data_IF_005502584948
#
_entry.id   IF_005502584948
#
_cell.length_a   1.000
_cell.length_b   1.000
_cell.length_c   1.000
_cell.angle_alpha   90.00
_cell.angle_beta   90.00
_cell.angle_gamma   90.00
#
_symmetry.space_group_name_H-M   'P 1'
#
loop_
_entity.id
_entity.type
_entity.pdbx_description
1 polymer ?
#
# COMPACT_ATOMS: atom_id res chain seq x y z
N UNK A 1 11.95 -5.71 -15.56
CA UNK A 1 10.27 -5.19 -15.63
C UNK A 1 9.96 -3.99 -16.28
N UNK A 2 9.04 -3.59 -17.09
CA UNK A 2 9.06 -2.06 -17.50
C UNK A 2 8.45 -1.59 -16.56
N UNK A 3 8.83 -0.63 -15.24
CA UNK A 3 7.76 -0.09 -14.62
C UNK A 3 7.14 0.97 -15.20
N UNK A 4 5.95 0.99 -15.45
CA UNK A 4 4.90 2.13 -15.72
C UNK A 4 5.00 3.13 -14.31
N UNK A 5 5.46 4.39 -14.79
CA UNK A 5 5.41 5.55 -13.60
C UNK A 5 4.06 6.03 -13.60
N UNK A 6 3.22 6.02 -12.43
CA UNK A 6 2.43 7.16 -12.21
C UNK A 6 2.39 8.34 -12.29
N UNK A 7 2.41 8.99 -12.61
CA UNK A 7 2.91 10.75 -12.32
C UNK A 7 1.94 11.55 -11.18
N UNK A 8 2.13 12.30 -10.70
CA UNK A 8 1.73 13.56 -10.41
C UNK A 8 0.42 13.98 -10.68
N UNK A 9 0.29 13.82 -12.02
CA UNK A 9 -0.71 14.07 -12.81
C UNK A 9 -1.80 13.38 -13.02
N UNK A 10 -1.17 12.05 -12.87
CA UNK A 10 -2.01 10.56 -13.14
C UNK A 10 -3.16 10.93 -11.35
N UNK A 11 -2.82 10.94 -10.57
CA UNK A 11 -3.02 10.98 -9.46
C UNK A 11 -4.31 12.16 -8.92
N UNK A 12 -3.95 13.62 -9.32
CA UNK A 12 -4.92 14.72 -9.45
C UNK A 12 -5.98 14.28 -11.19
N UNK A 13 -5.75 13.85 -11.53
CA UNK A 13 -6.96 13.83 -12.91
C UNK A 13 -7.74 12.42 -12.29
N UNK A 14 -7.37 11.56 -11.44
CA UNK A 14 -7.70 10.55 -10.43
C UNK A 14 -9.39 11.68 -9.76
N UNK A 15 -8.53 11.95 -8.34
CA UNK A 15 -9.55 12.84 -7.55
C UNK A 15 -10.16 13.60 -7.99
N UNK A 16 -9.77 14.22 -9.55
CA UNK A 16 -11.24 15.43 -9.81
C UNK A 16 -12.56 14.76 -10.48
N UNK A 17 -12.03 13.76 -11.08
CA UNK A 17 -12.95 12.62 -11.82
C UNK A 17 -13.96 12.33 -10.88
N UNK A 18 -13.64 11.13 -9.73
CA UNK A 18 -14.67 10.71 -8.78
C UNK A 18 -15.38 11.60 -8.07
N UNK A 19 -15.50 13.05 -8.04
CA UNK A 19 -16.16 14.02 -7.51
C UNK A 19 -17.54 14.53 -8.34
N UNK A 20 -16.85 14.02 -9.98
CA UNK A 20 -18.19 14.76 -11.04
C UNK A 20 -18.47 13.97 -11.81
N UNK A 21 -18.74 12.71 -11.45
CA UNK A 21 -19.41 11.45 -12.07
C UNK A 21 -20.75 11.58 -12.46
N UNK A 22 -21.40 12.10 -11.68
CA UNK A 22 -23.09 12.05 -10.97
C UNK A 22 -23.59 13.71 -11.09
N UNK A 23 -22.82 14.55 -11.14
CA UNK A 23 -23.81 15.64 -11.06
C UNK A 23 -24.00 16.20 -12.51
N UNK A 24 -25.22 16.14 -12.73
CA UNK A 24 -25.61 16.75 -14.01
C UNK A 24 -25.96 15.86 -15.48
N UNK A 25 -27.30 14.97 -15.12
CA UNK A 25 -28.19 14.62 -16.62
C UNK A 25 -28.59 16.50 -16.53
N UNK A 26 -27.46 17.40 -17.22
CA UNK A 26 -28.57 17.99 -18.27
C UNK A 26 -27.24 18.87 -19.29
N UNK A 27 -27.70 18.94 -20.93
CA UNK A 27 -27.46 19.36 -21.84
C UNK A 27 -25.77 19.82 -22.38
N UNK A 28 -25.77 18.97 -23.71
CA UNK A 28 -24.55 19.61 -24.43
C UNK A 28 -23.82 20.14 -23.80
N UNK A 29 -22.62 19.31 -23.19
CA UNK A 29 -21.52 20.08 -22.95
C UNK A 29 -20.27 19.19 -23.86
N UNK A 30 -19.35 19.69 -24.54
CA UNK A 30 -18.49 18.93 -25.38
C UNK A 30 -17.24 18.51 -24.39
N UNK A 31 -17.06 17.62 -24.28
CA UNK A 31 -15.77 17.27 -23.66
C UNK A 31 -14.68 18.05 -23.68
N UNK A 32 -13.43 18.41 -22.95
CA UNK A 32 -12.41 19.04 -23.62
C UNK A 32 -11.56 17.90 -24.06
N UNK A 33 -11.65 18.00 -25.22
CA UNK A 33 -10.34 17.01 -26.14
C UNK A 33 -8.76 17.38 -25.93
N UNK A 34 -8.43 18.30 -24.97
CA UNK A 34 -7.35 18.80 -24.95
C UNK A 34 -6.82 18.29 -23.63
N UNK A 35 -7.40 16.76 -23.03
CA UNK A 35 -6.74 16.32 -22.15
C UNK A 35 -5.62 15.15 -22.70
N UNK A 36 -6.28 15.07 -23.80
CA UNK A 36 -5.22 13.88 -24.26
C UNK A 36 -3.76 14.12 -25.33
N UNK A 37 -3.89 15.49 -25.57
CA UNK A 37 -2.78 15.86 -26.43
C UNK A 37 -1.24 15.91 -25.55
N UNK A 38 -1.16 15.76 -24.30
CA UNK A 38 -0.19 15.67 -23.66
C UNK A 38 0.92 14.74 -23.05
N UNK A 39 0.27 13.53 -23.48
CA UNK A 39 0.67 12.20 -23.16
C UNK A 39 1.96 12.10 -23.95
N UNK A 40 1.76 11.93 -25.16
CA UNK A 40 2.36 11.83 -26.44
C UNK A 40 3.89 12.43 -26.25
N UNK A 41 3.90 13.84 -26.08
CA UNK A 41 5.36 14.35 -26.08
C UNK A 41 6.35 14.08 -25.15
N UNK A 42 6.52 13.26 -24.26
CA UNK A 42 7.22 12.80 -22.74
C UNK A 42 7.62 10.86 -23.55
N UNK A 43 7.28 10.82 -24.35
CA UNK A 43 8.36 9.66 -24.97
C UNK A 43 9.43 9.99 -25.67
N UNK A 44 9.75 11.03 -26.42
CA UNK A 44 11.03 11.02 -27.29
C UNK A 44 11.98 11.32 -26.86
N UNK A 45 12.87 11.48 -25.51
CA UNK A 45 13.97 11.96 -24.83
C UNK A 45 14.46 10.53 -23.84
N UNK A 46 14.55 9.73 -24.22
CA UNK A 46 15.91 8.77 -23.54
C UNK A 46 15.54 7.59 -24.56
N UNK A 47 16.51 8.32 -25.44
CA UNK A 47 17.80 6.93 -26.43
C UNK A 47 18.67 8.28 -26.43
N UNK A 48 19.97 6.89 -26.36
CA UNK A 48 21.40 7.34 -26.47
C UNK A 48 21.92 7.34 -24.92
N UNK A 49 22.56 6.08 -23.86
CA UNK A 49 24.16 6.07 -23.41
C UNK A 49 24.11 4.81 -23.66
N UNK A 50 25.20 4.61 -24.20
CA UNK A 50 26.19 3.34 -23.95
C UNK A 50 26.62 2.81 -23.21
N UNK A 51 26.91 1.15 -23.52
CA UNK A 51 26.70 -0.10 -22.18
C UNK A 51 28.41 0.22 -22.10
N UNK A 52 29.15 0.03 -21.16
CA UNK A 52 30.47 -0.20 -20.82
C UNK A 52 30.50 -1.27 -19.70
N UNK A 53 30.73 -2.65 -20.31
CA UNK A 53 30.99 -3.89 -19.17
C UNK A 53 32.13 -3.36 -19.06
N UNK A 54 32.62 -3.33 -17.57
CA UNK A 54 33.87 -4.01 -16.78
C UNK A 54 33.96 -4.29 -15.39
N UNK A 55 33.78 -5.65 -14.93
CA UNK A 55 34.58 -6.37 -14.29
C UNK A 55 33.78 -6.31 -12.55
N UNK A 56 34.15 -7.75 -12.22
CA UNK A 56 33.31 -8.26 -10.92
C UNK A 56 34.86 -7.98 -9.86
N UNK A 57 34.61 -7.38 -8.66
CA UNK A 57 35.34 -7.28 -8.11
C UNK A 57 34.51 -8.78 -6.37
N UNK A 58 36.11 -9.48 -6.79
CA UNK A 58 35.74 -10.03 -5.63
C UNK A 58 35.71 -9.51 -3.74
N UNK A 59 34.81 -9.94 -3.26
CA UNK A 59 34.92 -9.04 -2.09
C UNK A 59 34.29 -9.92 -0.83
N UNK A 60 35.45 -10.67 0.40
CA UNK A 60 34.96 -10.34 1.60
C UNK A 60 34.55 -9.48 2.00
N UNK A 61 33.49 -9.34 1.77
CA UNK A 61 32.80 -7.69 2.59
C UNK A 61 31.92 -8.20 3.32
N UNK A 62 31.83 -7.13 5.16
CA UNK A 62 30.75 -7.41 5.60
C UNK A 62 29.40 -7.08 5.43
N UNK A 63 28.73 -8.53 5.08
CA UNK A 63 27.17 -7.82 4.55
C UNK A 63 27.02 -7.07 5.05
N UNK A 64 26.32 -5.72 4.18
CA UNK A 64 25.59 -4.83 5.05
C UNK A 64 24.69 -5.35 5.65
N UNK A 65 24.16 -4.82 7.23
CA UNK A 65 22.95 -5.29 8.30
C UNK A 65 21.74 -4.74 7.08
N UNK A 66 21.05 -6.57 6.96
CA UNK A 66 20.00 -6.36 6.03
C UNK A 66 18.86 -5.22 6.86
N UNK A 67 18.49 -4.48 6.26
CA UNK A 67 17.07 -3.69 6.86
C UNK A 67 15.84 -4.93 6.83
N UNK A 68 14.94 -4.96 7.86
CA UNK A 68 13.77 -5.52 8.35
C UNK A 68 12.51 -5.00 8.04
N UNK A 69 11.46 -4.86 7.48
CA UNK A 69 10.44 -4.18 7.31
C UNK A 69 8.99 -4.65 7.78
N UNK A 70 8.42 -4.57 8.59
CA UNK A 70 6.95 -5.33 9.10
C UNK A 70 6.00 -4.18 8.54
N UNK A 71 5.01 -4.31 7.87
CA UNK A 71 3.92 -3.92 6.92
C UNK A 71 4.34 -2.64 6.60
N UNK A 72 5.91 -2.78 6.17
CA UNK A 72 5.85 -1.07 5.33
C UNK A 72 6.88 -0.74 6.41
N UNK A 73 7.30 -1.11 7.40
CA UNK A 73 7.87 -0.61 8.71
C UNK A 73 8.94 -0.45 8.94
N UNK A 74 10.01 0.13 8.63
CA UNK A 74 11.71 -0.15 9.43
C UNK A 74 12.27 -0.83 10.34
N UNK A 75 12.60 -1.75 10.68
CA UNK A 75 12.54 -2.06 11.98
C UNK A 75 14.21 -1.61 12.24
N UNK A 76 14.48 -0.73 13.41
CA UNK A 76 15.39 -0.40 13.68
C UNK A 76 15.97 -0.82 15.20
N UNK A 77 15.38 -1.78 15.56
CA UNK A 77 15.75 -1.72 17.25
C UNK A 77 15.60 -3.41 17.49
N UNK A 78 15.25 -4.50 16.52
CA UNK A 78 15.49 -5.74 16.25
C UNK A 78 16.67 -6.20 16.05
N UNK A 79 17.83 -5.50 15.44
CA UNK A 79 18.57 -5.90 14.72
C UNK A 79 18.59 -6.85 13.40
N UNK A 80 19.45 -6.67 12.45
CA UNK A 80 19.17 -7.02 11.06
C UNK A 80 19.10 -8.30 10.77
N UNK A 81 18.46 -9.17 9.77
CA UNK A 81 18.56 -10.65 9.46
C UNK A 81 19.34 -10.54 8.92
N UNK A 82 19.58 -12.24 9.22
CA UNK A 82 21.29 -12.99 8.22
C UNK A 82 21.12 -14.38 8.38
N UNK A 83 21.60 -14.69 7.53
CA UNK A 83 21.87 -16.32 6.93
C UNK A 83 22.79 -16.87 7.50
N UNK A 84 22.07 -18.52 8.03
CA UNK A 84 22.81 -18.97 8.56
C UNK A 84 22.46 -20.77 8.17
N UNK A 85 23.75 -21.09 7.65
CA UNK A 85 23.27 -22.56 7.04
C UNK A 85 22.59 -22.81 5.96
N UNK A 86 22.21 -21.86 4.78
CA UNK A 86 21.17 -22.09 4.02
C UNK A 86 19.46 -21.08 4.27
N UNK A 87 19.45 -20.47 5.55
CA UNK A 87 18.28 -20.22 6.22
C UNK A 87 18.47 -18.83 6.38
N UNK A 88 17.48 -17.81 6.58
CA UNK A 88 17.37 -16.59 7.22
C UNK A 88 17.26 -16.71 8.51
N UNK A 89 17.59 -15.72 9.03
CA UNK A 89 17.58 -15.90 11.02
C UNK A 89 16.93 -14.78 11.35
N UNK A 90 16.36 -14.33 11.85
CA UNK A 90 15.58 -13.19 12.74
C UNK A 90 15.62 -13.35 13.98
N UNK A 91 16.64 -12.03 14.84
CA UNK A 91 16.94 -11.97 16.13
C UNK A 91 15.44 -12.17 16.16
N UNK A 92 15.69 -12.55 17.55
CA UNK A 92 14.10 -12.99 18.35
C UNK A 92 13.62 -11.84 19.03
N UNK A 93 13.88 -10.76 18.71
CA UNK A 93 13.13 -9.16 19.05
C UNK A 93 12.18 -8.94 17.47
N UNK A 94 12.85 -9.23 16.59
CA UNK A 94 12.37 -8.63 15.41
C UNK A 94 11.31 -9.83 15.37
N UNK A 95 11.35 -11.17 15.24
CA UNK A 95 10.57 -12.44 15.56
C UNK A 95 9.56 -12.12 16.14
N UNK A 96 9.33 -11.76 17.20
CA UNK A 96 8.70 -11.42 18.42
C UNK A 96 7.26 -10.06 18.09
N UNK A 97 7.96 -8.95 17.45
CA UNK A 97 7.26 -7.99 16.64
C UNK A 97 6.33 -8.71 15.76
N UNK A 98 6.90 -9.19 14.63
CA UNK A 98 6.54 -9.41 13.53
C UNK A 98 4.88 -10.55 13.81
N UNK A 99 5.63 -10.99 15.30
CA UNK A 99 3.78 -12.04 15.92
C UNK A 99 3.28 -11.26 16.62
N UNK A 100 3.61 -10.34 17.17
CA UNK A 100 2.73 -9.29 18.23
C UNK A 100 2.15 -8.65 16.89
N UNK A 101 2.50 -7.72 15.69
CA UNK A 101 2.05 -7.14 14.58
C UNK A 101 0.82 -7.85 14.02
N UNK A 102 0.91 -9.59 13.86
CA UNK A 102 0.15 -10.27 13.25
C UNK A 102 -1.07 -10.68 14.41
N UNK A 103 -0.71 -10.71 15.59
CA UNK A 103 -1.54 -11.24 16.63
C UNK A 103 -2.78 -9.69 16.36
N UNK A 104 -2.19 -8.59 16.69
CA UNK A 104 -2.79 -6.95 16.33
C UNK A 104 -3.99 -7.45 15.18
N UNK A 105 -3.61 -7.64 14.19
CA UNK A 105 -3.77 -7.68 12.83
C UNK A 105 -5.41 -8.57 12.77
N UNK A 106 -4.91 -10.06 13.20
CA UNK A 106 -6.07 -10.89 13.75
C UNK A 106 -7.03 -10.70 14.32
N UNK A 107 -7.27 -10.14 15.59
CA UNK A 107 -7.25 -9.28 16.57
C UNK A 107 -8.13 -8.48 16.31
N UNK A 108 -8.12 -7.19 15.29
CA UNK A 108 -8.85 -5.99 14.78
C UNK A 108 -9.69 -7.27 13.56
N UNK A 109 -9.45 -7.98 13.04
CA UNK A 109 -10.16 -9.33 12.03
C UNK A 109 -10.97 -9.66 12.78
N UNK A 110 -11.18 -9.78 14.23
CA UNK A 110 -12.08 -10.85 14.86
C UNK A 110 -11.78 -12.07 14.31
N UNK A 111 -10.62 -13.25 14.08
CA UNK A 111 -10.23 -14.39 14.28
C UNK A 111 -8.90 -14.46 14.62
N UNK A 112 -9.67 -16.20 14.76
CA UNK A 112 -8.32 -16.78 16.26
C UNK A 112 -7.43 -16.72 15.76
N UNK A 113 -6.00 -16.73 16.56
CA UNK A 113 -4.65 -16.54 16.48
C UNK A 113 -4.15 -17.53 17.26
N UNK A 114 -2.65 -18.19 17.10
CA UNK A 114 -1.94 -18.88 17.87
C UNK A 114 -1.30 -18.33 19.42
N UNK A 115 -1.80 -16.75 19.72
CA UNK A 115 -1.45 -16.50 20.74
C UNK A 115 -1.98 -15.32 21.54
N UNK A 116 -3.43 -15.94 21.63
CA UNK A 116 -4.67 -15.28 22.15
C UNK A 116 -4.69 -15.30 23.69
N UNK A 117 -3.52 -16.23 24.18
CA UNK A 117 -3.30 -16.50 25.36
C UNK A 117 -1.71 -16.13 26.16
N UNK A 118 -0.93 -15.95 25.36
CA UNK A 118 0.39 -16.22 25.71
C UNK A 118 0.90 -15.54 24.45
N UNK A 119 2.06 -14.82 25.63
CA UNK A 119 3.29 -13.94 24.53
C UNK A 119 3.86 -14.68 23.58
N UNK A 120 3.92 -13.96 22.19
CA UNK A 120 4.53 -14.81 21.04
C UNK A 120 5.81 -15.48 21.59
N UNK A 121 7.16 -14.71 22.31
CA UNK A 121 8.29 -15.10 22.96
C UNK A 121 8.07 -16.54 23.44
N UNK A 122 7.01 -16.80 24.40
CA UNK A 122 7.05 -17.67 24.97
C UNK A 122 6.74 -18.80 24.24
N UNK A 123 5.59 -19.10 23.26
CA UNK A 123 5.73 -20.14 22.41
C UNK A 123 6.42 -20.26 21.83
N UNK A 124 7.12 -19.41 20.98
CA UNK A 124 8.79 -19.39 20.26
C UNK A 124 9.30 -20.49 21.24
N UNK A 125 9.75 -20.21 22.53
CA UNK A 125 10.58 -20.71 23.31
C UNK A 125 10.45 -22.11 23.70
N UNK A 126 8.63 -22.06 24.18
CA UNK A 126 8.38 -23.89 24.22
C UNK A 126 8.08 -24.58 23.35
N UNK A 127 8.38 -24.16 21.61
CA UNK A 127 8.15 -24.71 20.93
C UNK A 127 9.69 -25.13 20.62
N UNK A 128 10.37 -24.70 21.22
CA UNK A 128 11.91 -24.97 20.61
C UNK A 128 12.76 -23.85 19.75
N UNK A 129 11.90 -23.36 19.21
CA UNK A 129 12.33 -22.27 18.17
C UNK A 129 13.23 -21.36 18.19
N UNK A 130 13.28 -20.78 19.71
CA UNK A 130 14.54 -19.86 19.88
C UNK A 130 15.83 -20.52 20.24
N UNK A 131 16.64 -20.27 19.12
CA UNK A 131 17.90 -20.77 18.97
C UNK A 131 19.22 -19.73 19.10
N UNK A 132 20.20 -20.21 19.46
CA UNK A 132 21.63 -19.52 19.46
C UNK A 132 22.39 -19.75 18.25
N UNK A 133 22.16 -18.93 17.27
CA UNK A 133 22.73 -18.87 15.97
C UNK A 133 24.00 -17.36 15.95
N UNK A 134 25.27 -17.74 15.47
CA UNK A 134 26.48 -16.95 15.31
C UNK A 134 26.18 -15.98 16.49
N UNK A 135 26.35 -16.49 17.74
CA UNK A 135 26.39 -15.82 19.16
C UNK A 135 24.91 -14.58 19.57
N UNK A 136 23.78 -15.31 18.73
CA UNK A 136 22.45 -14.18 18.87
C UNK A 136 21.41 -15.33 19.12
N UNK A 137 20.45 -15.03 19.96
CA UNK A 137 19.26 -15.63 20.16
C UNK A 137 18.35 -15.13 18.69
N UNK A 138 17.92 -16.30 18.19
CA UNK A 138 17.44 -16.29 16.58
C UNK A 138 16.17 -16.94 16.76
N UNK A 139 15.15 -16.60 15.50
CA UNK A 139 13.87 -17.22 15.06
C UNK A 139 14.61 -17.72 13.44
N UNK A 140 14.15 -18.89 12.87
CA UNK A 140 14.69 -18.80 11.52
C UNK A 140 13.30 -18.50 10.86
N UNK A 141 13.51 -17.73 9.53
CA UNK A 141 12.12 -17.55 9.13
C UNK A 141 11.36 -18.01 8.91
N UNK A 142 11.20 -18.82 8.87
CA UNK A 142 10.57 -20.21 8.62
C UNK A 142 9.22 -19.98 9.57
N UNK A 143 9.85 -20.66 10.72
CA UNK A 143 8.87 -20.47 11.94
C UNK A 143 8.04 -19.11 12.33
N UNK A 144 8.78 -18.28 11.93
CA UNK A 144 7.71 -17.01 12.17
C UNK A 144 6.46 -17.04 10.67
N UNK A 145 6.80 -17.70 9.20
CA UNK A 145 6.09 -18.15 8.41
C UNK A 145 4.96 -19.04 9.27
N UNK A 146 5.33 -19.97 9.58
CA UNK A 146 4.65 -21.07 10.04
C UNK A 146 3.32 -20.44 10.72
N UNK A 147 3.36 -19.22 11.59
CA UNK A 147 2.20 -18.53 12.05
C UNK A 147 1.28 -17.54 10.94
N UNK A 148 1.39 -17.64 10.27
CA UNK A 148 1.18 -16.78 8.84
C UNK A 148 1.50 -15.93 8.58
N UNK A 149 2.73 -14.81 9.11
CA UNK A 149 3.23 -14.28 8.51
C UNK A 149 3.90 -14.31 7.23
N UNK A 150 3.90 -13.32 6.31
CA UNK A 150 4.44 -13.69 5.15
C UNK A 150 5.66 -12.94 4.83
N UNK A 151 6.91 -13.51 4.37
CA UNK A 151 8.09 -13.05 4.06
C UNK A 151 8.42 -12.84 2.93
N UNK A 152 9.03 -11.49 2.45
CA UNK A 152 9.54 -11.54 1.14
C UNK A 152 10.70 -10.54 0.96
N UNK A 153 11.33 -11.50 0.04
CA UNK A 153 13.04 -10.95 -0.26
C UNK A 153 13.36 -10.10 -0.85
N UNK A 154 13.40 -8.86 -1.34
CA UNK A 154 14.43 -8.07 -2.52
C UNK A 154 15.53 -7.94 -2.59
N UNK A 155 16.05 -8.39 -3.43
CA UNK A 155 17.44 -8.43 -3.90
C UNK A 155 18.16 -7.14 -4.48
N UNK A 156 17.13 -6.04 -4.49
CA UNK A 156 18.16 -4.84 -5.11
C UNK A 156 16.61 -3.67 -4.73
N UNK A 157 16.97 -2.58 -3.62
CA UNK A 157 18.41 -2.86 -2.77
C UNK A 157 17.68 -4.14 -1.74
N UNK A 158 19.24 -5.23 -0.97
CA UNK A 158 18.90 -5.89 -0.03
C UNK A 158 17.70 -5.37 1.17
N UNK A 159 16.47 -6.18 1.15
CA UNK A 159 15.74 -5.71 2.14
C UNK A 159 14.94 -7.10 2.51
N UNK A 160 14.31 -7.86 4.00
CA UNK A 160 13.40 -8.57 4.29
C UNK A 160 12.17 -7.94 4.46
N UNK A 161 10.82 -8.18 4.10
CA UNK A 161 9.71 -7.48 3.99
C UNK A 161 8.72 -8.89 5.05
N UNK A 162 8.32 -8.42 6.01
CA UNK A 162 7.25 -9.32 6.95
C UNK A 162 5.90 -8.73 6.57
N UNK A 163 5.10 -9.31 6.81
CA UNK A 163 3.87 -8.77 5.87
C UNK A 163 2.59 -9.91 6.77
N UNK A 164 2.23 -8.61 7.84
CA UNK A 164 1.42 -9.54 9.13
C UNK A 164 -0.22 -10.09 8.83
N UNK A 165 -0.79 -9.50 8.12
CA UNK A 165 -1.87 -9.62 6.82
C UNK A 165 -2.34 -9.18 5.94
N UNK A 166 -3.21 -9.20 4.85
CA UNK A 166 -3.57 -8.97 4.05
C UNK A 166 -3.93 -7.27 3.91
N UNK A 167 -2.81 -6.53 3.87
CA UNK A 167 -3.01 -4.54 4.43
C UNK A 167 -4.01 -4.45 2.92
N UNK A 168 -3.99 -4.89 1.81
CA UNK A 168 -4.76 -4.04 0.35
C UNK A 168 -6.05 -4.53 0.44
N UNK A 169 -6.93 -5.03 1.30
CA UNK A 169 -8.03 -5.11 0.98
C UNK A 169 -9.40 -3.99 2.11
N UNK A 170 -10.76 -4.17 1.76
CA UNK A 170 -11.72 -3.29 2.63
C UNK A 170 -12.76 -4.51 2.96
N UNK A 171 -13.52 -4.51 4.20
CA UNK A 171 -14.99 -5.74 4.26
C UNK A 171 -14.56 -6.99 3.74
N UNK A 172 -13.29 -7.56 3.58
CA UNK A 172 -12.93 -8.93 3.70
C UNK A 172 -12.90 -9.28 1.55
N UNK A 173 -12.69 -8.24 0.89
CA UNK A 173 -12.44 -8.08 -0.67
C UNK A 173 -11.06 -7.30 -0.48
N UNK A 174 -9.71 -8.03 -0.66
CA UNK A 174 -8.61 -7.73 -1.52
C UNK A 174 -8.62 -6.83 -2.46
N UNK A 175 -7.38 -6.36 -2.99
CA UNK A 175 -7.33 -5.89 -4.28
C UNK A 175 -6.58 -7.28 -4.96
N UNK A 176 -6.60 -7.46 -6.39
CA UNK A 176 -6.12 -8.79 -6.68
C UNK A 176 -7.37 -9.98 -6.84
N UNK A 177 -8.72 -9.33 -5.99
CA UNK A 177 -10.02 -10.03 -5.70
C UNK A 177 -10.82 -9.85 -6.87
N UNK A 178 -11.53 -11.18 -7.31
CA UNK A 178 -12.22 -10.70 -8.82
C UNK A 178 -13.31 -10.46 -8.81
N UNK A 179 -13.47 -9.40 -10.47
CA UNK A 179 -14.92 -8.57 -10.29
C UNK A 179 -16.35 -9.65 -9.38
N UNK A 180 -16.23 -10.95 -9.73
CA UNK A 180 -17.42 -11.59 -8.88
C UNK A 180 -17.39 -11.49 -7.62
N UNK A 181 -16.26 -11.52 -6.41
CA UNK A 181 -15.72 -11.38 -5.37
C UNK A 181 -15.80 -10.03 -4.94
N UNK A 182 -15.90 -9.03 -5.63
CA UNK A 182 -16.17 -7.50 -5.10
C UNK A 182 -17.71 -7.60 -5.67
N UNK A 183 -18.59 -8.25 -6.43
CA UNK A 183 -20.35 -7.94 -6.78
C UNK A 183 -20.70 -8.78 -5.33
N UNK A 184 -19.88 -9.76 -4.58
CA UNK A 184 -20.77 -10.75 -3.87
C UNK A 184 -20.59 -9.97 -2.88
N UNK A 185 -19.55 -8.91 -1.90
CA UNK A 185 -19.33 -8.39 -0.99
C UNK A 185 -20.11 -6.62 -0.74
N UNK A 186 -19.63 -6.18 -2.30
CA UNK A 186 -19.92 -5.25 -2.51
C UNK A 186 -21.43 -5.14 -3.67
N UNK A 187 -22.45 -4.91 -3.13
CA UNK A 187 -23.27 -4.79 -3.90
C UNK A 187 -23.17 -3.15 -5.17
N UNK A 188 -22.68 -2.97 -6.17
CA UNK A 188 -22.02 -1.90 -6.85
C UNK A 188 -22.48 -1.23 -7.92
N UNK A 189 -22.88 -0.25 -8.33
CA UNK A 189 -23.36 -0.19 -9.25
C UNK A 189 -21.89 0.23 -10.22
N UNK A 190 -21.96 -0.88 -10.87
CA UNK A 190 -21.46 -0.74 -12.61
C UNK A 190 -21.47 0.30 -13.54
N UNK A 191 -20.59 1.20 -13.83
CA UNK A 191 -20.17 1.89 -14.74
C UNK A 191 -19.03 1.29 -16.09
N UNK A 192 -18.81 1.05 -17.39
CA UNK A 192 -17.74 1.43 -17.94
C UNK A 192 -16.72 2.35 -17.55
N UNK A 193 -15.14 1.94 -17.30
CA UNK A 193 -14.13 2.79 -17.35
C UNK A 193 -14.14 4.57 -18.06
N UNK A 194 -15.07 4.87 -18.76
CA UNK A 194 -15.30 5.95 -19.22
C UNK A 194 -13.89 6.33 -19.95
N UNK A 195 -13.77 5.83 -20.79
CA UNK A 195 -12.39 6.34 -21.80
C UNK A 195 -10.73 6.14 -20.63
N UNK A 196 -10.84 5.57 -19.53
CA UNK A 196 -9.39 5.24 -18.60
C UNK A 196 -9.38 3.68 -18.92
N UNK A 197 -7.90 3.22 -18.39
CA UNK A 197 -7.65 1.79 -18.94
C UNK A 197 -8.05 1.00 -17.90
N UNK A 198 -9.09 1.60 -17.35
CA UNK A 198 -10.20 0.39 -16.75
C UNK A 198 -10.89 -0.07 -17.26
N UNK A 199 -11.60 -1.12 -17.04
CA UNK A 199 -12.85 -1.55 -17.79
C UNK A 199 -14.11 -1.55 -17.38
N UNK A 200 -13.87 -1.51 -15.67
CA UNK A 200 -15.44 -1.31 -15.09
C UNK A 200 -14.83 -0.17 -13.71
N UNK A 201 -15.74 0.40 -13.42
CA UNK A 201 -15.38 1.29 -12.08
C UNK A 201 -17.02 1.10 -11.22
N UNK A 202 -16.89 0.75 -10.15
CA UNK A 202 -17.87 0.09 -9.42
C UNK A 202 -18.36 0.98 -7.82
N UNK A 203 -19.51 1.40 -7.91
CA UNK A 203 -19.68 2.76 -6.62
C UNK A 203 -20.53 1.61 -6.06
N UNK A 204 -20.57 1.58 -4.56
CA UNK A 204 -21.15 1.20 -3.16
C UNK A 204 -21.13 2.58 -2.01
N UNK A 205 -22.43 1.97 -1.74
CA UNK A 205 -22.77 2.47 -0.61
C UNK A 205 -23.76 3.81 -0.81
N UNK A 206 -23.67 5.04 0.65
CA UNK A 206 -24.23 6.23 0.26
C UNK A 206 -22.88 7.06 -0.38
N UNK A 207 -23.59 8.34 -0.73
CA UNK A 207 -22.62 9.45 -1.09
C UNK A 207 -22.47 10.31 -0.09
N UNK A 208 -20.91 10.57 0.41
CA UNK A 208 -20.22 12.05 0.95
C UNK A 208 -19.82 13.10 0.31
N UNK A 209 -20.27 13.79 0.94
CA UNK A 209 -19.33 15.43 0.55
C UNK A 209 -17.87 15.51 0.47
N UNK A 210 -17.43 15.52 -0.41
CA UNK A 210 -15.67 15.79 -0.54
C UNK A 210 -15.60 17.04 -1.30
N UNK A 211 -15.29 17.91 -0.16
CA UNK A 211 -14.61 19.19 -0.82
C UNK A 211 -12.68 19.30 -1.59
N UNK A 212 -12.49 20.03 -2.40
CA UNK A 212 -11.15 20.16 -3.78
C UNK A 212 -11.14 20.77 -3.99
N UNK A 213 -9.67 21.47 -3.70
CA UNK A 213 -8.98 22.64 -4.64
C UNK A 213 -9.01 21.81 -6.16
N UNK A 214 -9.43 22.84 -7.32
CA UNK A 214 -9.66 22.18 -8.52
C UNK A 214 -8.46 23.16 -8.86
N UNK A 215 -7.73 22.60 -10.47
CA UNK A 215 -6.41 22.76 -10.63
C UNK A 215 -5.56 24.46 -11.13
N UNK A 216 -7.27 25.15 -11.07
CA UNK A 216 -6.96 26.80 -10.83
C UNK A 216 -7.47 27.31 -9.60
N UNK A 217 -7.31 26.20 -8.27
CA UNK A 217 -6.78 26.64 -6.90
C UNK A 217 -8.61 27.02 -6.66
N UNK A 218 -9.28 27.01 -7.17
CA UNK A 218 -10.71 27.02 -6.67
C UNK A 218 -11.22 25.75 -5.75
N UNK A 219 -11.72 26.04 -4.94
CA UNK A 219 -12.55 25.11 -3.85
C UNK A 219 -14.34 24.75 -4.79
N UNK A 220 -13.91 23.49 -4.56
CA UNK A 220 -15.20 22.83 -5.44
C UNK A 220 -15.85 21.62 -3.98
N UNK A 221 -17.08 21.90 -4.30
CA UNK A 221 -17.53 20.06 -3.26
C UNK A 221 -17.97 19.51 -4.67
N UNK A 222 -17.78 18.06 -4.31
CA UNK A 222 -18.97 16.78 -4.81
C UNK A 222 -19.21 15.87 -4.29
N UNK A 223 -19.42 14.40 -4.57
CA UNK A 223 -20.04 13.72 -4.23
C UNK A 223 -19.55 12.51 -4.29
N UNK A 224 -18.67 11.58 -3.40
CA UNK A 224 -18.40 10.61 -3.35
C UNK A 224 -18.39 9.30 -2.56
N UNK A 225 -18.88 7.93 -3.07
CA UNK A 225 -19.53 7.00 -2.60
C UNK A 225 -19.00 6.20 -1.52
N UNK A 226 -18.96 5.81 -0.57
CA UNK A 226 -18.78 5.08 0.57
C UNK A 226 -17.32 4.28 -0.07
N UNK A 227 -17.69 3.27 -1.23
CA UNK A 227 -16.53 2.56 -1.81
C UNK A 227 -16.58 2.79 -2.83
N UNK A 228 -15.69 3.25 -3.70
CA UNK A 228 -15.46 2.85 -4.92
C UNK A 228 -14.34 1.51 -5.86
N UNK A 229 -14.44 1.13 -6.72
CA UNK A 229 -13.92 -0.37 -7.25
C UNK A 229 -13.11 0.37 -8.46
N UNK A 230 -12.20 -0.07 -8.40
CA UNK A 230 -11.51 -0.24 -10.32
C UNK A 230 -11.50 -2.10 -10.72
N UNK A 231 -11.94 -2.27 -11.82
CA UNK A 231 -11.64 -3.76 -12.53
C UNK A 231 -10.93 -3.15 -13.52
N UNK A 232 -9.35 -4.40 -13.88
CA UNK A 232 -8.92 -4.45 -14.94
C UNK A 232 -8.31 -6.15 -15.68
N UNK A 233 -8.66 -6.37 -16.14
CA UNK A 233 -8.72 -7.99 -16.55
C UNK A 233 -9.38 -8.87 -15.64
N UNK A 234 -10.35 -8.84 -15.68
CA UNK A 234 -10.89 -9.75 -14.40
C UNK A 234 -10.67 -9.14 -12.78
N UNK A 235 -10.03 -7.98 -12.47
CA UNK A 235 -8.94 -8.43 -11.26
C UNK A 235 -9.38 -6.60 -10.29
N UNK A 236 -9.88 -6.93 -9.51
CA UNK A 236 -9.91 -5.52 -8.18
C UNK A 236 -8.64 -4.85 -8.39
N UNK A 237 -7.84 -3.83 -8.94
CA UNK A 237 -6.74 -2.87 -9.26
C UNK A 237 -6.49 -1.76 -8.29
N UNK A 238 -7.80 -1.12 -7.27
CA UNK A 238 -7.50 -0.31 -6.39
C UNK A 238 -9.10 -0.68 -5.83
N UNK A 239 -8.79 -0.41 -4.63
CA UNK A 239 -10.45 0.43 -3.60
C UNK A 239 -9.94 1.70 -3.47
N UNK A 240 -10.94 2.19 -2.91
CA UNK A 240 -11.26 3.56 -1.99
C UNK A 240 -12.26 3.68 -1.05
N UNK A 241 -12.03 4.17 0.10
CA UNK A 241 -13.04 4.16 1.38
C UNK A 241 -13.21 5.94 1.58
N UNK A 242 -14.22 6.25 1.51
CA UNK A 242 -14.77 7.21 1.68
C UNK A 242 -15.93 7.36 3.23
N UNK A 243 -15.84 6.31 3.79
CA UNK A 243 -16.86 6.08 5.07
C UNK A 243 -15.93 5.06 6.15
N UNK A 244 -16.59 5.77 7.19
CA UNK A 244 -15.36 4.98 8.68
C UNK A 244 -16.10 3.73 8.67
N UNK A 245 -17.10 2.79 7.91
CA UNK A 245 -17.35 1.63 8.54
C UNK A 245 -16.54 0.89 7.31
N UNK A 246 -15.64 1.39 6.91
CA UNK A 246 -14.67 0.42 6.04
C UNK A 246 -13.05 0.92 6.44
N UNK A 247 -12.80 0.32 7.40
CA UNK A 247 -11.47 0.46 8.18
C UNK A 247 -10.89 -0.52 7.28
N UNK A 248 -9.25 -0.17 7.28
CA UNK A 248 -7.88 -0.88 7.20
C UNK A 248 -7.96 -1.67 7.47
N UNK A 249 -7.39 -2.98 7.66
CA UNK A 249 -6.77 -3.98 8.16
C UNK A 249 -6.28 -4.38 9.77
N UNK A 250 -5.19 -2.72 9.41
CA UNK A 250 -4.75 -1.88 11.19
C UNK A 250 -6.01 -0.98 11.63
N UNK A 251 -6.89 -1.11 11.35
CA UNK A 251 -8.31 -0.58 12.06
C UNK A 251 -7.95 1.31 12.18
N UNK A 252 -7.37 1.67 10.99
CA UNK A 252 -7.23 2.98 10.27
C UNK A 252 -8.26 3.18 9.70
N UNK A 253 -9.49 4.38 9.97
CA UNK A 253 -10.81 4.55 9.01
C UNK A 253 -10.25 6.20 9.03
N UNK A 254 -11.72 6.23 8.00
CA UNK A 254 -12.02 7.90 7.86
C UNK A 254 -12.63 8.59 8.74
N UNK A 255 -11.89 9.90 8.84
CA UNK A 255 -12.51 10.67 9.96
C UNK A 255 -10.84 10.24 11.28
N UNK A 256 -10.03 9.62 11.03
CA UNK A 256 -8.93 9.53 12.15
C UNK A 256 -8.12 10.52 11.70
N UNK A 257 -6.94 10.57 12.22
CA UNK A 257 -6.13 11.58 12.59
C UNK A 257 -4.69 11.06 11.43
N UNK A 258 -4.41 11.63 10.18
CA UNK A 258 -2.62 11.03 9.81
C UNK A 258 -1.94 10.75 10.52
N UNK A 259 -1.69 11.39 11.85
CA UNK A 259 -0.90 10.67 12.87
C UNK A 259 -1.52 9.13 13.55
N UNK A 260 -2.67 8.55 13.39
CA UNK A 260 -3.03 7.20 13.47
C UNK A 260 -2.56 6.26 12.05
N UNK A 261 -2.51 6.80 11.08
CA UNK A 261 -1.83 6.19 10.16
C UNK A 261 -0.38 6.28 10.10
N UNK A 262 0.95 7.44 10.45
CA UNK A 262 1.70 6.74 10.75
C UNK A 262 2.08 6.19 12.33
N UNK A 263 1.12 6.11 13.41
CA UNK A 263 1.10 5.01 14.81
C UNK A 263 1.37 3.59 13.72
N UNK A 264 0.13 3.27 13.27
CA UNK A 264 -0.09 1.91 12.29
C UNK A 264 0.83 1.37 11.63
N UNK A 265 1.18 2.72 10.65
CA UNK A 265 2.14 2.26 9.55
C UNK A 265 3.43 2.88 9.05
N UNK A 266 3.56 3.36 10.74
CA UNK A 266 5.20 3.62 10.79
C UNK A 266 5.69 4.98 9.77
N UNK A 267 6.90 5.79 10.34
CA UNK A 267 6.86 6.84 9.87
C UNK A 267 7.25 6.46 8.54
N UNK A 268 7.89 5.58 7.63
CA UNK A 268 8.66 5.68 6.29
C UNK A 268 6.87 6.01 4.88
N UNK A 269 7.02 6.59 4.56
CA UNK A 269 6.08 6.94 3.75
C UNK A 269 6.23 8.10 2.79
N UNK A 270 5.81 8.34 1.55
CA UNK A 270 5.97 9.25 0.94
C UNK A 270 4.98 10.46 1.18
N UNK A 271 5.25 11.57 0.93
CA UNK A 271 4.01 12.43 1.32
C UNK A 271 4.05 13.61 0.21
N UNK A 272 3.07 14.21 -0.37
CA UNK A 272 2.80 15.31 -1.04
C UNK A 272 1.27 15.69 -0.93
N UNK A 273 1.03 17.09 -1.86
CA UNK A 273 -0.16 17.89 -1.65
C UNK A 273 -0.66 17.48 -3.48
N UNK A 274 -2.00 17.25 -3.34
CA UNK A 274 -3.07 16.83 -4.31
C UNK A 274 -4.26 17.40 -4.12
N UNK A 275 -4.90 18.52 -5.25
CA UNK A 275 -6.09 18.84 -4.77
C UNK A 275 -6.52 19.79 -3.41
N UNK A 276 -5.37 20.03 -3.11
CA UNK A 276 -5.35 20.98 -1.32
C UNK A 276 -5.47 19.96 -0.89
N UNK A 277 -5.69 18.31 -0.93
CA UNK A 277 -5.50 17.56 0.21
C UNK A 277 -3.80 17.08 0.51
N UNK A 278 -3.47 16.43 1.86
CA UNK A 278 -2.51 16.08 2.58
C UNK A 278 -2.38 14.50 2.17
N UNK A 279 -1.55 13.97 1.28
CA UNK A 279 -1.51 12.51 0.72
C UNK A 279 -0.25 11.84 1.26
N UNK A 280 -0.65 11.23 1.76
CA UNK A 280 0.24 10.10 2.84
C UNK A 280 0.61 8.91 1.83
N UNK A 281 1.51 7.76 1.59
CA UNK A 281 1.27 6.74 0.63
C UNK A 281 2.81 5.47 0.94
N UNK A 282 2.29 5.01 1.95
CA UNK A 282 2.71 3.38 2.55
C UNK A 282 2.96 2.13 1.25
N UNK A 283 4.12 1.97 0.94
CA UNK A 283 4.73 1.08 0.16
C UNK A 283 4.40 -0.46 0.91
N UNK A 284 3.59 -1.34 0.57
CA UNK A 284 3.25 -2.87 1.55
C UNK A 284 3.34 -3.89 0.08
N UNK A 285 3.77 -4.78 0.34
CA UNK A 285 4.21 -6.04 -0.44
C UNK A 285 3.67 -5.81 -2.29
N UNK A 286 1.88 -5.89 -2.30
CA UNK A 286 1.25 -6.05 -3.24
C UNK A 286 0.85 -4.62 -3.52
N UNK A 287 1.51 -3.35 -3.50
CA UNK A 287 1.39 -1.80 -3.89
C UNK A 287 1.20 -1.15 -2.66
N UNK A 288 0.35 -0.49 -2.61
CA UNK A 288 0.37 0.84 -1.76
C UNK A 288 -0.89 1.05 -1.01
N UNK A 289 -0.69 2.05 -0.01
CA UNK A 289 -2.13 2.52 0.47
C UNK A 289 -1.90 3.59 0.74
N UNK A 290 -3.03 4.45 0.81
CA UNK A 290 -2.96 5.82 0.27
C UNK A 290 -4.26 6.83 1.51
N UNK A 291 -3.44 7.66 2.53
CA UNK A 291 -4.05 8.35 3.09
C UNK A 291 -4.28 9.69 2.60
N UNK A 292 -5.82 10.22 2.89
CA UNK A 292 -5.68 11.32 2.09
C UNK A 292 -6.79 12.26 2.79
N UNK A 293 -6.26 13.22 3.46
CA UNK A 293 -6.59 14.19 4.35
C UNK A 293 -6.61 15.76 4.15
N UNK A 294 -7.12 16.26 4.77
CA UNK A 294 -7.92 17.53 4.81
C UNK A 294 -6.46 18.40 4.92
N UNK A 295 -7.04 19.88 5.73
CA UNK A 295 -5.91 20.67 5.97
C UNK A 295 -6.12 20.49 7.79
N UNK A 296 -6.41 19.69 8.29
CA UNK A 296 -6.57 19.52 9.93
C UNK A 296 -6.10 18.05 9.81
N UNK A 297 -5.30 17.23 8.89
CA UNK A 297 -4.70 16.03 8.73
C UNK A 297 -6.12 15.03 9.35
N UNK A 298 -7.77 15.55 9.24
CA UNK A 298 -8.04 14.01 9.47
C UNK A 298 -8.29 13.66 7.89
N UNK A 299 -8.35 12.44 8.03
CA UNK A 299 -8.64 11.73 6.55
C UNK A 299 -9.78 11.27 6.22
N UNK A 300 -9.99 11.85 4.95
CA UNK A 300 -11.19 11.69 4.59
C UNK A 300 -11.41 10.41 3.53
N UNK A 301 -10.36 10.07 3.01
CA UNK A 301 -10.34 9.06 2.00
C UNK A 301 -9.17 7.61 2.08
N UNK A 302 -9.56 6.82 1.77
CA UNK A 302 -8.37 5.87 1.91
C UNK A 302 -8.51 4.63 0.84
N UNK A 303 -7.07 4.93 -0.01
CA UNK A 303 -7.14 4.26 -1.30
C UNK A 303 -6.42 3.12 -0.87
N UNK A 304 -6.81 1.44 -1.96
CA UNK A 304 -6.23 0.38 -1.66
C UNK A 304 -5.10 0.21 -3.58
N UNK A 305 -3.95 0.29 -3.87
CA UNK A 305 -4.13 0.27 -4.71
C UNK A 305 -2.63 -1.54 -5.10
N UNK A 306 -3.11 -1.69 -6.61
CA UNK A 306 -2.02 -2.85 -6.45
C UNK A 306 -0.86 -2.45 -7.38
N UNK A 307 -0.48 -1.29 -6.83
CA UNK A 307 0.82 -0.54 -7.61
C UNK A 307 1.51 0.29 -6.38
N UNK A 308 2.93 -0.03 -6.73
CA UNK A 308 3.73 0.69 -5.71
C UNK A 308 3.72 2.15 -6.29
N UNK A 309 3.64 2.84 -5.45
CA UNK A 309 4.22 4.69 -6.09
C UNK A 309 6.26 4.34 -6.39
N UNK A 310 6.28 5.11 -7.26
CA UNK A 310 7.54 5.01 -7.78
C UNK A 310 8.31 6.50 -6.62
N UNK A 311 9.66 6.07 -6.05
CA UNK A 311 9.73 7.63 -5.15
C UNK A 311 10.30 8.87 -6.22
N UNK A 312 9.26 9.46 -5.91
CA UNK A 312 9.01 10.92 -6.75
C UNK A 312 10.28 11.63 -6.51
N UNK A 313 11.58 11.04 -5.70
CA UNK A 313 12.68 12.06 -5.69
C UNK A 313 13.42 10.69 -5.11
N UNK A 314 14.02 10.13 -6.19
CA UNK A 314 15.61 10.30 -6.37
C UNK A 314 16.10 11.60 -6.64
N UNK A 315 16.72 11.91 -5.63
CA UNK A 315 17.50 13.14 -5.85
C UNK A 315 18.86 12.01 -6.03
N UNK A 316 19.33 12.12 -7.22
CA UNK A 316 20.52 12.01 -7.18
C UNK A 316 21.60 12.80 -7.02
N UNK A 317 22.57 12.06 -5.87
CA UNK A 317 23.68 13.14 -5.05
C UNK A 317 25.06 12.64 -6.07
#
# INVERSE_FOLDING_TARGET
MKRTILSAAGVICFFAFTANLQGEETAEGEFPRDLLGDIEQLKEEVEDADLDEEEHPEFDELQPDIPVYIDGQEQNYGGAPFWAGGEIFLPVAAAVQALNEYSDVQEALGVNHPFEDERPYDVLDEEGWVQQVDNRESVALRNVEHFGVQAYWFDDPARLHLETGSLLGFSGVPVGATRASAEDAFNADWKTGYGKAADEIGFHGGMNQFNYTNRFGEERSGDVPDVQIEIKGETVTYLIASDEDYATSKNVAVGDDLFEARRMYGSSYEEFEAVGKTVRVYDVREGSIWFIADDRNEIERIGLWHRHVAPLFTTEN
#
